data_IF_038926313092
#
_entry.id   IF_038926313092
#
_cell.length_a   1.000
_cell.length_b   1.000
_cell.length_c   1.000
_cell.angle_alpha   90.00
_cell.angle_beta   90.00
_cell.angle_gamma   90.00
#
_symmetry.space_group_name_H-M   'P 1'
#
loop_
_entity.id
_entity.type
_entity.pdbx_description
1 polymer ?
#
# COMPACT_ATOMS: atom_id res chain seq x y z
N UNK A 1 23.74 32.01 70.31
CA UNK A 1 24.43 30.62 70.43
C UNK A 1 23.84 30.17 71.76
N UNK A 2 22.91 28.83 71.42
CA UNK A 2 22.18 28.62 72.62
C UNK A 2 23.39 27.43 73.31
N UNK A 3 23.45 27.71 74.74
CA UNK A 3 24.31 27.09 75.29
C UNK A 3 23.80 25.37 75.47
N UNK A 4 24.00 24.89 74.59
CA UNK A 4 23.69 23.50 74.66
C UNK A 4 24.79 22.53 75.76
N UNK A 5 24.21 21.92 76.94
CA UNK A 5 25.11 21.24 77.93
C UNK A 5 24.67 19.90 77.33
N UNK A 6 25.09 18.70 77.19
CA UNK A 6 25.54 17.70 76.68
C UNK A 6 26.04 16.77 78.34
N UNK A 7 25.41 15.43 78.60
CA UNK A 7 25.39 14.65 79.10
C UNK A 7 26.51 13.29 78.58
N UNK A 8 27.70 14.00 78.67
CA UNK A 8 28.76 13.06 77.79
C UNK A 8 29.23 11.51 79.09
N UNK A 9 29.21 10.65 77.68
CA UNK A 9 29.77 9.22 78.14
C UNK A 9 31.11 9.61 77.71
N UNK A 10 32.05 9.51 78.55
CA UNK A 10 33.74 9.52 77.63
C UNK A 10 34.46 7.87 77.52
N UNK A 11 34.40 7.46 76.59
CA UNK A 11 34.75 6.23 76.10
C UNK A 11 36.11 6.42 75.13
N UNK A 12 37.08 5.83 76.44
CA UNK A 12 38.66 5.70 75.61
C UNK A 12 38.68 4.66 75.42
N UNK A 13 39.07 4.14 74.24
CA UNK A 13 38.81 2.66 73.59
C UNK A 13 40.65 2.17 72.60
N UNK A 14 41.42 1.20 73.20
CA UNK A 14 42.92 1.18 72.73
C UNK A 14 42.32 -0.37 71.32
N UNK A 15 43.03 0.46 70.17
CA UNK A 15 42.88 -1.00 68.96
C UNK A 15 43.41 -1.87 69.39
N UNK A 16 43.65 -3.06 69.71
CA UNK A 16 44.51 -4.03 70.27
C UNK A 16 43.34 -5.67 69.64
N UNK A 17 44.39 -6.24 69.37
CA UNK A 17 43.94 -7.66 68.92
C UNK A 17 43.77 -8.54 70.68
N UNK A 18 44.53 -7.83 71.57
CA UNK A 18 44.68 -8.73 72.62
C UNK A 18 43.54 -8.32 73.47
N UNK A 19 43.17 -9.01 74.21
CA UNK A 19 41.72 -9.03 75.43
C UNK A 19 42.08 -7.59 76.18
N UNK A 20 41.70 -6.56 75.63
CA UNK A 20 42.43 -5.13 76.51
C UNK A 20 40.80 -4.91 76.56
N UNK A 21 40.57 -5.34 78.53
CA UNK A 21 39.22 -5.35 79.10
C UNK A 21 39.57 -3.70 78.95
N UNK A 22 38.52 -2.66 78.22
CA UNK A 22 38.04 -1.83 78.24
C UNK A 22 37.96 -1.37 78.99
N UNK A 23 38.21 -0.29 80.60
CA UNK A 23 37.36 0.03 81.50
C UNK A 23 36.11 0.80 81.05
N UNK A 24 35.15 0.40 80.56
CA UNK A 24 33.87 0.97 79.70
C UNK A 24 33.35 1.50 81.32
N UNK A 25 33.08 2.55 81.43
CA UNK A 25 32.36 3.19 82.63
C UNK A 25 31.20 2.66 82.78
N UNK A 26 30.45 2.63 83.75
CA UNK A 26 28.95 2.59 84.00
C UNK A 26 28.10 3.26 83.25
N UNK A 27 27.93 3.60 81.72
CA UNK A 27 26.96 4.52 80.86
C UNK A 27 25.47 4.63 81.75
N UNK A 28 24.82 4.96 81.74
CA UNK A 28 23.47 5.75 82.62
C UNK A 28 23.07 6.99 81.59
N UNK A 29 22.07 6.65 80.58
CA UNK A 29 21.36 8.04 80.19
C UNK A 29 19.91 7.41 80.78
N UNK A 30 19.05 8.41 80.48
CA UNK A 30 17.66 8.99 80.96
C UNK A 30 16.95 8.80 79.82
N UNK A 31 15.00 8.47 79.72
CA UNK A 31 14.60 8.89 78.48
C UNK A 31 14.72 10.44 78.64
N UNK A 32 14.27 11.33 79.79
CA UNK A 32 14.60 12.31 79.50
C UNK A 32 15.59 13.12 79.43
N UNK A 33 16.84 12.51 78.94
CA UNK A 33 18.08 13.20 78.10
C UNK A 33 17.57 13.51 76.43
N UNK A 34 16.42 14.42 76.33
CA UNK A 34 15.99 14.90 75.22
C UNK A 34 16.89 16.03 74.64
N UNK A 35 16.08 15.71 73.22
CA UNK A 35 16.97 17.18 72.49
C UNK A 35 18.26 17.45 72.02
N UNK A 36 18.80 15.91 72.60
CA UNK A 36 20.02 15.31 71.96
C UNK A 36 21.05 15.37 73.32
N UNK A 37 20.95 15.49 74.18
CA UNK A 37 21.53 15.71 75.62
C UNK A 37 22.35 14.38 75.92
N UNK A 38 22.42 13.47 75.61
CA UNK A 38 22.41 12.21 75.57
C UNK A 38 24.26 12.05 74.74
N UNK A 39 25.07 11.85 74.76
CA UNK A 39 26.34 11.98 74.16
C UNK A 39 27.32 10.91 74.73
N UNK A 40 27.92 10.60 73.72
CA UNK A 40 28.84 9.34 73.71
C UNK A 40 30.10 10.11 72.73
N UNK A 41 31.05 9.69 73.45
CA UNK A 41 32.47 10.89 72.98
C UNK A 41 33.11 10.07 73.47
N UNK A 42 33.92 9.35 72.15
CA UNK A 42 34.81 8.44 71.85
C UNK A 42 36.34 8.89 71.35
N UNK A 43 37.45 8.12 72.15
CA UNK A 43 39.17 8.22 71.88
C UNK A 43 39.33 7.03 71.40
N UNK A 44 40.05 7.11 69.79
CA UNK A 44 40.51 5.71 69.90
C UNK A 44 42.03 5.63 70.46
N UNK A 45 42.42 5.16 70.68
CA UNK A 45 43.91 4.96 71.14
C UNK A 45 44.51 3.67 69.96
N UNK A 46 46.09 3.49 69.50
CA UNK A 46 46.85 2.63 69.31
C UNK A 46 48.43 2.91 69.75
N UNK A 47 48.49 1.37 70.80
CA UNK A 47 49.84 1.65 71.90
C UNK A 47 49.42 2.58 72.76
N UNK A 48 48.82 2.62 72.84
CA UNK A 48 48.89 3.71 74.08
C UNK A 48 49.01 5.08 74.08
N UNK A 49 48.93 5.93 72.49
CA UNK A 49 49.00 6.76 71.72
C UNK A 49 47.52 6.90 71.13
N UNK A 50 47.37 7.98 71.15
CA UNK A 50 45.85 8.84 70.09
C UNK A 50 45.91 8.03 69.07
N UNK A 51 44.71 7.78 68.29
CA UNK A 51 45.06 7.57 67.15
C UNK A 51 44.62 8.05 65.63
N UNK A 52 45.47 8.51 65.20
CA UNK A 52 45.35 9.70 64.31
C UNK A 52 44.38 9.25 62.75
N UNK A 53 43.15 9.66 62.69
CA UNK A 53 42.40 9.49 61.41
C UNK A 53 42.94 10.26 60.31
N UNK A 54 43.25 9.30 59.24
CA UNK A 54 43.19 10.02 57.81
C UNK A 54 41.94 11.04 57.32
N UNK A 55 42.07 11.97 56.27
CA UNK A 55 41.08 12.27 55.93
C UNK A 55 39.76 12.02 55.54
N UNK A 56 39.86 10.47 54.31
CA UNK A 56 39.60 9.20 53.96
C UNK A 56 38.62 8.33 55.19
N UNK A 57 39.06 8.56 56.84
CA UNK A 57 38.65 7.24 57.73
C UNK A 57 36.69 8.18 57.55
N UNK A 58 35.68 7.37 57.74
CA UNK A 58 34.70 7.47 58.18
C UNK A 58 34.38 6.38 59.41
N UNK A 59 33.91 6.81 60.86
CA UNK A 59 33.60 5.90 62.08
C UNK A 59 31.61 5.42 61.65
N UNK A 60 31.62 3.86 62.25
CA UNK A 60 30.39 3.95 62.30
C UNK A 60 30.12 2.94 63.99
N UNK A 61 29.15 3.67 64.00
CA UNK A 61 28.61 2.98 65.43
C UNK A 61 27.24 2.42 65.42
N UNK A 62 27.20 0.92 65.64
CA UNK A 62 26.36 0.00 65.75
C UNK A 62 25.71 -0.49 66.94
N UNK A 63 24.26 -0.15 66.89
CA UNK A 63 23.54 -0.37 68.49
C UNK A 63 22.28 -0.99 67.58
N UNK A 64 21.98 -1.75 69.09
CA UNK A 64 21.02 -2.71 69.62
C UNK A 64 20.18 -2.14 71.12
N UNK A 65 19.35 -1.45 70.54
CA UNK A 65 18.27 -0.73 71.92
C UNK A 65 17.19 -1.61 72.97
N UNK A 66 17.19 -1.37 74.15
CA UNK A 66 16.15 -2.44 74.25
C UNK A 66 16.28 -3.77 74.63
N UNK A 67 17.58 -4.44 74.33
CA UNK A 67 18.32 -5.58 74.69
C UNK A 67 17.49 -6.63 75.33
N UNK A 68 16.67 -7.53 74.90
CA UNK A 68 15.65 -8.86 75.62
C UNK A 68 14.20 -7.95 76.11
N UNK A 69 14.22 -7.08 75.38
CA UNK A 69 12.22 -6.95 75.71
C UNK A 69 11.86 -7.27 73.96
N UNK A 70 10.52 -7.06 74.49
CA UNK A 70 9.41 -7.46 73.22
C UNK A 70 9.79 -6.90 72.07
N UNK A 71 10.54 -5.47 71.71
CA UNK A 71 11.01 -4.97 70.85
C UNK A 71 11.88 -4.33 71.23
N UNK A 72 12.91 -4.61 70.64
CA UNK A 72 14.43 -4.39 70.29
C UNK A 72 14.26 -3.53 69.16
N UNK A 73 15.66 -2.58 69.05
CA UNK A 73 15.40 -1.58 67.89
C UNK A 73 17.13 -1.33 68.04
N UNK A 74 17.01 -2.08 66.29
CA UNK A 74 18.70 -1.26 65.59
C UNK A 74 19.21 -0.44 65.35
N UNK A 75 19.92 0.51 65.07
CA UNK A 75 20.83 1.94 64.83
C UNK A 75 22.30 1.56 64.62
N UNK A 76 22.36 2.05 62.38
CA UNK A 76 23.45 1.79 62.52
C UNK A 76 23.54 3.71 62.03
N UNK A 77 24.65 4.78 62.71
CA UNK A 77 24.93 5.99 63.02
C UNK A 77 26.19 5.84 62.38
N UNK A 78 26.18 7.70 62.21
CA UNK A 78 27.89 7.92 61.60
C UNK A 78 28.19 8.88 62.99
N UNK A 79 28.82 8.81 63.60
CA UNK A 79 29.96 9.65 64.72
C UNK A 79 30.70 10.51 63.62
N UNK A 80 30.23 12.14 64.49
CA UNK A 80 30.81 13.01 63.90
C UNK A 80 32.36 13.22 64.38
N UNK A 81 33.35 13.39 63.53
CA UNK A 81 34.69 12.78 64.03
C UNK A 81 35.00 14.60 64.44
N UNK A 82 34.96 15.04 65.41
CA UNK A 82 35.61 16.35 65.96
C UNK A 82 37.08 16.62 66.23
N UNK A 83 37.99 15.94 66.05
CA UNK A 83 39.17 15.86 66.31
C UNK A 83 40.40 14.95 65.40
N UNK A 84 40.32 14.67 64.25
CA UNK A 84 41.47 13.90 63.31
C UNK A 84 42.55 13.62 63.73
N UNK A 85 43.15 14.68 64.55
CA UNK A 85 44.77 14.37 64.96
C UNK A 85 44.83 13.45 66.06
N UNK A 86 43.99 13.82 67.20
CA UNK A 86 43.35 12.79 68.33
C UNK A 86 42.51 11.93 68.16
N UNK A 87 41.95 11.65 66.94
CA UNK A 87 41.22 10.40 67.19
C UNK A 87 40.19 10.87 67.88
N UNK A 88 39.40 11.28 67.91
CA UNK A 88 38.14 12.00 68.84
C UNK A 88 37.03 12.26 67.71
N UNK A 89 35.92 11.58 68.19
CA UNK A 89 34.34 12.07 67.51
C UNK A 89 33.56 11.35 68.71
N UNK A 90 32.35 11.85 68.42
CA UNK A 90 31.00 12.15 68.78
C UNK A 90 29.44 12.09 68.16
N UNK A 91 28.92 11.23 69.24
CA UNK A 91 27.86 10.83 68.99
C UNK A 91 26.40 11.28 69.80
N UNK A 92 25.24 12.10 69.69
CA UNK A 92 24.66 12.34 70.66
C UNK A 92 23.12 11.51 70.33
N UNK A 93 22.73 10.51 71.04
CA UNK A 93 21.36 10.14 71.04
C UNK A 93 20.58 10.73 70.42
N UNK A 94 19.67 10.71 69.43
CA UNK A 94 18.21 10.93 69.15
C UNK A 94 17.18 10.79 70.41
N UNK A 95 16.49 11.66 70.00
CA UNK A 95 15.03 11.68 70.97
C UNK A 95 14.22 10.33 70.77
N UNK A 96 14.14 9.84 69.25
CA UNK A 96 13.76 8.18 69.49
C UNK A 96 14.41 7.46 70.41
N UNK A 97 15.72 7.62 70.11
CA UNK A 97 16.79 6.28 70.32
C UNK A 97 17.00 6.52 71.90
N UNK A 98 16.34 7.48 72.37
CA UNK A 98 16.64 7.87 74.08
C UNK A 98 15.24 7.44 74.50
N UNK A 99 14.23 6.91 73.86
CA UNK A 99 12.97 6.60 73.98
C UNK A 99 12.89 4.91 74.43
N UNK A 100 13.96 4.66 73.66
CA UNK A 100 13.94 3.16 73.74
C UNK A 100 14.86 2.41 75.11
N UNK A 101 13.99 2.27 76.47
CA UNK A 101 14.53 2.40 77.91
C UNK A 101 15.13 0.94 77.89
N UNK A 102 16.04 0.53 78.69
CA UNK A 102 16.61 -0.73 78.50
C UNK A 102 17.93 -1.25 78.14
N UNK A 103 18.56 -2.18 78.36
CA UNK A 103 19.93 -2.21 78.17
C UNK A 103 20.48 -2.04 76.46
N UNK A 104 21.81 -1.42 76.32
CA UNK A 104 21.93 -1.00 74.77
C UNK A 104 23.49 -1.63 74.61
N UNK A 105 23.22 -2.62 73.54
CA UNK A 105 24.89 -3.02 73.47
C UNK A 105 24.97 -2.33 71.85
N UNK A 106 26.44 -1.79 71.77
CA UNK A 106 26.97 -1.17 70.72
C UNK A 106 27.87 -1.67 70.24
N UNK A 107 28.39 -1.69 68.89
CA UNK A 107 29.82 -1.94 68.58
C UNK A 107 30.43 -0.60 67.88
N UNK A 108 31.37 -0.26 67.58
CA UNK A 108 32.07 0.66 67.14
C UNK A 108 33.29 0.34 65.94
N UNK A 109 33.00 0.86 64.60
CA UNK A 109 34.33 0.60 63.73
C UNK A 109 34.51 2.04 63.32
N UNK A 110 35.71 1.76 62.72
CA UNK A 110 36.67 2.74 61.63
C UNK A 110 37.01 2.52 60.55
N UNK A 111 36.37 2.83 59.38
CA UNK A 111 36.43 2.54 57.95
C UNK A 111 37.44 3.36 57.14
N UNK A 112 38.36 2.52 56.51
CA UNK A 112 39.19 3.14 55.69
C UNK A 112 38.85 3.06 54.04
N UNK A 113 39.31 3.67 52.96
CA UNK A 113 38.83 2.99 51.82
C UNK A 113 39.04 1.89 51.46
N UNK A 114 39.89 0.89 51.93
CA UNK A 114 40.14 -0.24 51.49
C UNK A 114 40.85 -1.35 52.64
N UNK A 115 40.13 -0.64 54.28
CA UNK A 115 40.03 -1.62 55.10
C UNK A 115 39.20 -0.88 56.33
N UNK A 116 38.87 -1.88 57.00
CA UNK A 116 37.49 -1.19 58.10
C UNK A 116 37.99 -2.42 59.55
N UNK A 117 38.10 -1.66 60.42
CA UNK A 117 38.25 -2.25 62.18
C UNK A 117 37.14 -1.98 62.97
N UNK A 118 38.28 -2.76 63.56
CA UNK A 118 36.42 -2.92 65.38
C UNK A 118 36.93 -2.27 65.98
N UNK A 119 36.79 -1.02 66.38
CA UNK A 119 37.55 -0.73 67.80
C UNK A 119 37.22 -1.19 69.53
N UNK A 120 35.92 -1.19 69.36
CA UNK A 120 35.47 -2.22 70.40
C UNK A 120 33.79 -2.45 70.80
N UNK A 121 33.32 -3.13 71.23
CA UNK A 121 31.92 -3.75 71.30
C UNK A 121 32.05 -3.32 73.14
N UNK A 122 31.15 -2.36 73.31
CA UNK A 122 30.45 -1.93 74.60
C UNK A 122 28.50 -2.05 75.02
N UNK A 123 28.47 -1.48 75.85
CA UNK A 123 27.14 -1.44 76.63
C UNK A 123 26.80 -0.29 77.58
N UNK A 124 25.84 -0.40 77.26
CA UNK A 124 25.14 1.06 78.28
C UNK A 124 23.26 0.66 78.61
N UNK A 125 23.10 1.57 79.81
CA UNK A 125 21.93 1.51 80.27
C UNK A 125 20.54 2.87 79.64
N UNK A 126 19.97 2.99 78.97
CA UNK A 126 19.19 3.72 79.31
C UNK A 126 17.91 3.73 80.13
N UNK A 127 17.91 4.71 81.40
CA UNK A 127 17.06 4.33 82.72
C UNK A 127 15.76 4.95 81.82
N UNK A 128 14.51 4.38 82.22
CA UNK A 128 13.56 4.76 82.20
C UNK A 128 13.03 5.65 83.09
N UNK A 129 13.03 7.69 83.00
CA UNK A 129 12.47 8.15 83.90
C UNK A 129 10.97 7.97 84.70
N UNK A 130 11.28 8.49 85.97
CA UNK A 130 9.58 8.68 86.61
C UNK A 130 8.73 9.14 85.73
N UNK A 131 9.21 10.37 85.33
CA UNK A 131 7.92 11.43 84.52
C UNK A 131 7.29 10.13 83.61
N UNK A 132 8.42 9.47 82.60
CA UNK A 132 7.80 8.42 81.96
C UNK A 132 7.25 7.17 82.47
N UNK A 133 7.29 6.99 83.72
CA UNK A 133 6.58 6.05 84.61
C UNK A 133 5.27 6.19 85.33
N UNK A 134 4.50 5.00 85.27
CA UNK A 134 3.23 5.65 85.52
C UNK A 134 3.03 6.01 86.67
N UNK A 135 3.63 7.25 87.28
CA UNK A 135 3.98 7.61 88.71
C UNK A 135 2.81 9.08 89.24
N UNK A 136 2.07 9.01 88.39
CA UNK A 136 0.06 9.53 88.76
C UNK A 136 -0.98 8.69 88.08
N UNK A 137 -1.65 8.33 89.71
CA UNK A 137 -3.11 7.99 88.60
C UNK A 137 -3.64 8.44 88.33
N UNK A 138 -4.47 8.27 86.97
CA UNK A 138 -5.68 9.18 86.04
C UNK A 138 -6.22 10.96 86.02
N UNK A 139 -5.29 11.57 85.44
CA UNK A 139 -6.09 12.76 85.28
C UNK A 139 -5.70 13.58 83.95
N UNK A 140 -6.66 13.51 83.36
CA UNK A 140 -6.90 14.30 82.12
C UNK A 140 -6.14 14.61 80.94
N UNK A 141 -5.82 13.50 80.37
CA UNK A 141 -5.67 13.80 78.63
C UNK A 141 -6.52 12.56 78.16
N UNK A 142 -7.67 13.05 78.01
CA UNK A 142 -8.47 13.00 76.68
C UNK A 142 -7.94 13.99 75.85
N UNK A 143 -6.62 12.85 74.46
CA UNK A 143 -5.96 13.38 74.25
C UNK A 143 -6.41 14.17 72.68
N UNK A 144 -5.86 15.18 72.78
CA UNK A 144 -5.85 16.44 71.12
C UNK A 144 -5.52 15.36 69.55
N UNK A 145 -4.97 14.43 69.94
CA UNK A 145 -4.25 13.44 68.66
C UNK A 145 -5.51 12.36 68.28
N UNK A 146 -6.78 12.00 69.23
CA UNK A 146 -7.44 11.60 68.72
C UNK A 146 -8.43 12.47 68.38
N UNK A 147 -8.97 13.53 68.50
CA UNK A 147 -9.66 14.43 67.90
C UNK A 147 -9.45 14.04 66.25
N UNK A 148 -8.13 14.47 66.28
CA UNK A 148 -7.42 14.42 65.07
C UNK A 148 -7.80 13.69 63.99
N UNK A 149 -7.51 12.64 64.47
CA UNK A 149 -7.44 10.87 64.07
C UNK A 149 -9.04 10.89 63.79
N UNK A 150 -9.84 11.23 64.63
CA UNK A 150 -11.45 11.19 64.15
C UNK A 150 -11.84 12.22 62.97
N UNK A 151 -11.28 13.46 62.87
CA UNK A 151 -11.38 14.42 61.92
C UNK A 151 -10.97 13.43 60.67
N UNK A 152 -9.69 12.79 60.78
CA UNK A 152 -9.04 12.48 59.22
C UNK A 152 -9.79 11.12 58.82
N UNK A 153 -10.41 10.75 59.82
CA UNK A 153 -11.17 9.33 59.71
C UNK A 153 -12.55 9.76 58.93
N UNK A 154 -13.20 10.85 59.27
CA UNK A 154 -14.47 11.29 58.53
C UNK A 154 -14.21 11.62 57.48
N UNK A 155 -12.99 12.52 57.11
CA UNK A 155 -12.79 13.35 56.52
C UNK A 155 -12.77 11.94 54.90
N UNK A 156 -12.04 11.18 55.14
CA UNK A 156 -11.64 10.01 54.62
C UNK A 156 -12.46 8.90 54.27
N UNK A 157 -13.89 8.89 55.15
CA UNK A 157 -14.88 8.26 55.22
C UNK A 157 -15.83 9.11 54.21
N UNK A 158 -16.15 10.49 54.37
CA UNK A 158 -16.51 11.36 53.04
C UNK A 158 -16.14 11.59 51.79
N UNK A 159 -15.09 11.18 51.58
CA UNK A 159 -14.46 11.41 50.37
C UNK A 159 -14.86 9.72 49.61
N UNK A 160 -14.54 9.04 50.30
CA UNK A 160 -14.82 7.48 49.82
C UNK A 160 -16.28 7.63 49.28
N UNK A 161 -17.34 8.14 50.21
CA UNK A 161 -18.90 7.77 49.88
C UNK A 161 -18.71 8.99 48.42
N UNK A 162 -18.26 9.85 48.38
CA UNK A 162 -18.24 11.04 47.09
C UNK A 162 -17.86 10.10 46.10
N UNK A 163 -16.77 9.20 46.21
CA UNK A 163 -15.74 7.88 45.29
C UNK A 163 -17.23 7.15 44.66
N UNK A 164 -17.75 6.50 45.79
CA UNK A 164 -18.51 4.97 45.56
C UNK A 164 -19.91 5.94 45.05
N UNK A 165 -20.27 7.04 45.08
CA UNK A 165 -21.29 7.52 44.65
C UNK A 165 -21.03 8.31 43.09
N UNK A 166 -20.33 8.54 42.59
CA UNK A 166 -19.98 9.06 41.14
C UNK A 166 -19.48 7.59 40.74
N UNK A 167 -18.90 6.61 41.26
CA UNK A 167 -18.57 5.30 40.23
C UNK A 167 -20.08 4.87 40.52
N UNK A 168 -20.88 4.93 41.22
CA UNK A 168 -22.42 4.39 40.88
C UNK A 168 -23.04 5.56 39.75
N UNK A 169 -22.92 6.14 39.44
CA UNK A 169 -23.42 7.35 38.46
C UNK A 169 -22.52 6.70 37.16
N UNK A 170 -21.50 6.89 37.02
CA UNK A 170 -20.85 6.34 35.98
C UNK A 170 -21.33 5.07 35.39
N UNK A 171 -21.28 3.53 36.54
CA UNK A 171 -22.27 2.82 36.15
C UNK A 171 -23.45 3.47 35.67
N UNK A 172 -24.11 3.89 36.12
CA UNK A 172 -25.71 3.64 35.48
C UNK A 172 -25.94 4.73 34.70
N UNK A 173 -25.13 5.51 34.36
CA UNK A 173 -24.66 6.15 32.72
C UNK A 173 -24.13 5.37 31.16
N UNK A 174 -23.16 3.83 32.08
CA UNK A 174 -22.87 3.28 31.02
C UNK A 174 -23.95 1.73 30.65
N UNK A 175 -24.72 1.99 32.02
CA UNK A 175 -25.68 0.97 31.60
C UNK A 175 -26.46 1.63 30.53
N UNK A 176 -27.41 2.96 31.06
CA UNK A 176 -28.22 3.72 29.97
C UNK A 176 -27.38 3.63 28.79
N UNK A 177 -26.44 3.65 28.60
CA UNK A 177 -26.07 4.33 27.14
C UNK A 177 -25.51 2.35 26.63
N UNK A 178 -25.35 1.33 26.94
CA UNK A 178 -25.41 0.05 26.65
C UNK A 178 -26.90 -0.62 26.08
N UNK A 179 -27.88 -0.11 27.28
CA UNK A 179 -29.56 -0.61 26.77
C UNK A 179 -30.04 0.80 25.89
N UNK A 180 -29.49 2.04 25.70
CA UNK A 180 -29.98 2.37 24.41
C UNK A 180 -29.17 2.25 22.72
N UNK A 181 -28.36 1.34 23.11
CA UNK A 181 -27.84 0.47 22.10
C UNK A 181 -29.06 -0.27 21.03
N UNK A 182 -29.73 -0.04 19.95
CA UNK A 182 -30.34 -1.04 19.11
C UNK A 182 -29.79 -1.64 18.03
N UNK A 183 -30.01 -3.02 18.35
CA UNK A 183 -29.18 -4.01 17.89
C UNK A 183 -29.48 -3.90 16.16
N UNK A 184 -30.70 -3.31 16.40
CA UNK A 184 -31.73 -3.08 14.86
C UNK A 184 -31.01 -2.29 14.00
N UNK A 185 -30.39 -1.54 14.28
CA UNK A 185 -29.68 -0.14 13.53
C UNK A 185 -28.48 -0.92 12.93
N UNK A 186 -27.64 -1.88 13.39
CA UNK A 186 -26.99 -2.89 13.06
C UNK A 186 -27.14 -3.21 11.58
N UNK A 187 -26.44 -3.38 10.82
CA UNK A 187 -26.60 -4.43 10.00
C UNK A 187 -26.08 -5.69 10.27
N UNK A 188 -27.37 -6.57 9.87
CA UNK A 188 -27.19 -8.04 9.71
C UNK A 188 -26.19 -8.35 8.67
N UNK A 189 -25.29 -9.41 9.72
CA UNK A 189 -24.21 -10.30 8.79
C UNK A 189 -24.76 -10.63 7.88
N UNK A 190 -26.53 -11.73 8.26
CA UNK A 190 -26.98 -12.73 6.91
C UNK A 190 -27.24 -11.12 5.40
N UNK A 191 -27.63 -10.43 5.47
CA UNK A 191 -28.03 -9.15 4.72
C UNK A 191 -26.92 -8.73 3.98
N UNK A 192 -25.96 -8.77 4.54
CA UNK A 192 -24.15 -8.33 4.17
C UNK A 192 -23.44 -9.53 3.17
N UNK A 193 -23.72 -11.16 3.40
CA UNK A 193 -23.47 -12.11 3.03
C UNK A 193 -24.15 -12.16 2.11
N UNK A 194 -25.76 -12.04 1.97
CA UNK A 194 -26.58 -12.38 0.51
C UNK A 194 -26.15 -11.59 -0.31
N UNK A 195 -25.93 -10.03 -0.11
CA UNK A 195 -25.28 -8.99 -1.04
C UNK A 195 -24.57 -9.42 -1.79
N UNK A 196 -22.81 -10.06 -1.30
CA UNK A 196 -21.57 -10.19 -1.26
C UNK A 196 -21.80 -11.12 -2.19
N UNK A 197 -22.50 -11.98 -1.62
CA UNK A 197 -22.76 -13.09 -2.72
C UNK A 197 -23.57 -13.18 -4.07
N UNK A 198 -24.48 -11.91 -3.84
CA UNK A 198 -25.52 -12.33 -5.42
C UNK A 198 -24.51 -12.03 -6.46
N UNK A 199 -24.22 -12.74 -7.77
CA UNK A 199 -23.62 -12.80 -8.35
C UNK A 199 -24.55 -12.32 -9.55
N UNK A 200 -25.50 -11.80 -9.34
CA UNK A 200 -26.62 -11.42 -10.39
C UNK A 200 -26.39 -9.70 -9.95
N UNK A 201 -25.85 -8.77 -9.53
CA UNK A 201 -26.11 -7.32 -9.38
C UNK A 201 -24.70 -7.31 -9.31
N UNK A 202 -23.62 -8.08 -9.32
CA UNK A 202 -22.01 -7.89 -9.47
C UNK A 202 -21.36 -8.25 -10.86
N UNK A 203 -20.61 -7.37 -11.18
CA UNK A 203 -19.78 -7.40 -12.11
C UNK A 203 -18.28 -7.55 -12.38
N UNK A 204 -18.08 -8.14 -13.42
CA UNK A 204 -16.17 -8.54 -12.99
C UNK A 204 -15.65 -7.60 -13.75
N UNK A 205 -14.19 -7.28 -13.77
CA UNK A 205 -13.32 -6.51 -14.78
C UNK A 205 -13.39 -7.05 -16.42
N UNK A 206 -13.43 -8.42 -16.39
CA UNK A 206 -14.00 -8.97 -17.82
C UNK A 206 -14.94 -8.69 -18.17
N UNK A 207 -15.93 -8.59 -17.63
CA UNK A 207 -17.22 -7.93 -18.19
C UNK A 207 -17.02 -6.69 -18.55
N UNK A 208 -16.60 -5.67 -17.66
CA UNK A 208 -16.97 -4.04 -18.05
C UNK A 208 -15.64 -4.31 -19.70
N UNK A 209 -14.75 -5.05 -19.73
CA UNK A 209 -13.86 -4.99 -21.07
C UNK A 209 -14.69 -5.22 -21.68
N UNK A 210 -15.86 -6.33 -21.69
CA UNK A 210 -16.28 -6.93 -22.75
C UNK A 210 -17.41 -6.03 -23.24
N UNK A 211 -18.07 -5.56 -22.20
CA UNK A 211 -19.34 -4.22 -22.69
C UNK A 211 -18.41 -3.19 -23.50
N UNK A 212 -17.29 -3.24 -22.94
CA UNK A 212 -17.02 -1.36 -23.25
C UNK A 212 -16.51 -1.96 -24.97
N UNK A 213 -15.69 -2.96 -25.14
CA UNK A 213 -15.38 -3.27 -26.39
C UNK A 213 -16.49 -3.79 -27.88
N UNK A 214 -17.81 -3.88 -27.30
CA UNK A 214 -18.77 -4.18 -28.20
C UNK A 214 -18.85 -2.96 -29.13
N UNK A 215 -19.41 -3.48 -30.29
CA UNK A 215 -19.85 -2.17 -31.44
C UNK A 215 -20.53 -1.31 -31.39
N UNK A 216 -20.46 -0.13 -31.50
CA UNK A 216 -21.18 1.09 -31.51
C UNK A 216 -22.30 1.34 -33.02
N UNK A 217 -23.08 1.85 -32.41
CA UNK A 217 -24.22 2.05 -33.28
C UNK A 217 -23.75 3.18 -34.87
N UNK A 218 -22.61 3.91 -34.43
CA UNK A 218 -22.09 4.91 -35.52
C UNK A 218 -21.04 3.70 -35.97
N UNK A 219 -19.74 2.63 -35.86
CA UNK A 219 -19.02 2.18 -35.95
C UNK A 219 -19.84 1.08 -36.82
N UNK A 220 -20.59 0.39 -37.04
CA UNK A 220 -22.08 -0.41 -37.59
C UNK A 220 -22.26 0.61 -38.64
N UNK A 221 -22.52 1.56 -38.42
CA UNK A 221 -23.36 2.50 -39.40
C UNK A 221 -21.53 2.88 -40.71
N UNK A 222 -20.58 3.07 -39.87
CA UNK A 222 -19.49 3.45 -40.75
C UNK A 222 -18.72 2.51 -41.90
N UNK A 223 -18.81 0.92 -41.14
CA UNK A 223 -18.55 -0.26 -41.80
C UNK A 223 -19.96 -0.25 -42.85
N UNK A 224 -21.28 -0.50 -42.66
CA UNK A 224 -21.91 -0.49 -44.16
C UNK A 224 -21.75 0.29 -45.06
N UNK A 225 -21.45 1.91 -44.55
CA UNK A 225 -21.52 2.87 -45.34
C UNK A 225 -20.60 3.34 -46.62
N UNK A 226 -19.29 2.08 -45.97
CA UNK A 226 -18.07 2.02 -46.42
C UNK A 226 -18.28 0.72 -47.31
N UNK A 227 -18.92 -0.35 -46.91
CA UNK A 227 -19.08 -1.23 -47.87
C UNK A 227 -20.53 -0.88 -49.54
N UNK A 228 -21.65 -0.09 -48.90
CA UNK A 228 -21.82 1.38 -49.85
C UNK A 228 -21.06 1.60 -50.47
N UNK A 229 -19.83 2.50 -50.30
CA UNK A 229 -18.92 2.87 -51.15
C UNK A 229 -18.08 2.37 -51.97
N UNK A 230 -17.97 0.98 -51.49
CA UNK A 230 -17.11 -0.29 -52.23
C UNK A 230 -18.01 -0.93 -53.09
N UNK A 231 -19.01 -0.98 -52.61
CA UNK A 231 -20.11 -1.94 -54.10
C UNK A 231 -20.19 -0.34 -55.67
N UNK A 232 -20.36 0.70 -54.78
CA UNK A 232 -20.87 1.72 -55.91
C UNK A 232 -19.41 1.77 -56.77
N UNK A 233 -18.27 1.77 -56.32
CA UNK A 233 -17.10 1.82 -56.67
C UNK A 233 -16.54 0.84 -57.96
N UNK A 234 -16.78 -0.61 -57.26
CA UNK A 234 -16.82 -1.91 -57.68
C UNK A 234 -17.89 -1.66 -59.23
N UNK A 235 -19.50 -0.81 -59.41
CA UNK A 235 -20.14 -0.68 -60.53
C UNK A 235 -19.93 0.00 -61.48
N UNK A 236 -19.17 1.62 -60.84
CA UNK A 236 -18.50 2.64 -61.95
C UNK A 236 -17.68 2.11 -62.54
N UNK A 237 -16.89 1.22 -61.87
CA UNK A 237 -15.53 0.51 -62.40
C UNK A 237 -15.97 -0.51 -63.70
N UNK A 238 -17.33 -1.48 -63.52
CA UNK A 238 -17.18 -2.42 -64.66
C UNK A 238 -18.33 -1.52 -65.35
N UNK A 239 -18.09 -0.97 -66.50
CA UNK A 239 -18.74 -0.39 -67.57
C UNK A 239 -18.39 -1.23 -69.03
N UNK A 240 -19.37 -0.83 -69.78
CA UNK A 240 -18.97 -1.34 -70.92
C UNK A 240 -19.51 0.38 -71.65
N UNK A 241 -18.81 0.71 -72.49
CA UNK A 241 -19.01 2.05 -73.54
C UNK A 241 -19.17 1.62 -75.23
N UNK A 242 -19.59 1.84 -75.31
CA UNK A 242 -20.30 1.76 -77.21
C UNK A 242 -19.79 3.26 -78.02
N UNK A 243 -18.94 2.98 -78.82
CA UNK A 243 -18.72 4.50 -79.88
C UNK A 243 -20.14 4.53 -80.98
N UNK A 244 -19.57 5.25 -81.67
CA UNK A 244 -20.53 6.10 -82.84
C UNK A 244 -20.26 4.72 -83.99
N UNK A 245 -21.34 4.35 -84.62
CA UNK A 245 -21.28 3.71 -85.76
C UNK A 245 -20.85 4.40 -87.02
N UNK A 246 -19.42 3.65 -87.50
CA UNK A 246 -18.89 4.18 -89.03
C UNK A 246 -18.58 3.38 -90.01
N UNK A 247 -19.35 3.82 -91.12
CA UNK A 247 -18.93 3.35 -92.34
C UNK A 247 -17.84 2.38 -92.78
N UNK A 248 -18.03 1.32 -92.73
CA UNK A 248 -16.27 0.17 -93.53
C UNK A 248 -16.13 1.01 -94.82
N UNK A 249 -14.84 0.96 -94.96
CA UNK A 249 -14.62 1.66 -96.27
C UNK A 249 -14.01 0.29 -97.27
N UNK A 250 -15.42 -0.02 -98.21
CA UNK A 250 -15.47 -0.84 -99.31
C UNK A 250 -14.22 -0.88 -100.18
N UNK A 251 -13.76 -1.74 -100.23
CA UNK A 251 -13.09 -2.01 -101.83
C UNK A 251 -13.96 -2.18 -103.08
N UNK A 252 -13.26 -1.43 -104.44
CA UNK A 252 -14.33 -1.21 -105.93
C UNK A 252 -14.91 -2.72 -105.85
N UNK A 253 -15.75 -2.81 -106.40
CA UNK A 253 -16.59 -3.89 -106.79
C UNK A 253 -17.54 -4.63 -105.19
N UNK A 254 -17.55 -4.14 -104.03
CA UNK A 254 -18.20 -4.13 -102.91
C UNK A 254 -19.22 -2.87 -103.07
N UNK A 255 -20.02 -3.26 -102.45
CA UNK A 255 -21.33 -2.67 -102.54
C UNK A 255 -22.13 -2.93 -100.92
N UNK A 256 -23.26 -1.87 -100.60
CA UNK A 256 -24.35 -2.32 -99.43
C UNK A 256 -25.23 -3.31 -100.11
N UNK A 257 -25.57 -4.80 -99.11
CA UNK A 257 -26.23 -5.38 -99.30
C UNK A 257 -27.19 -6.01 -98.53
N UNK A 258 -28.15 -5.60 -98.69
CA UNK A 258 -29.85 -6.46 -98.05
C UNK A 258 -30.12 -4.62 -97.59
N UNK A 259 -29.51 -3.26 -98.05
CA UNK A 259 -30.41 -2.06 -97.96
C UNK A 259 -29.54 -1.83 -96.45
N UNK A 260 -28.30 -2.17 -95.95
CA UNK A 260 -27.96 -2.72 -94.62
C UNK A 260 -26.37 -2.00 -94.64
N UNK A 261 -26.16 -0.80 -94.36
CA UNK A 261 -24.75 -0.67 -94.91
C UNK A 261 -23.76 -0.99 -93.62
N UNK A 262 -22.50 -1.58 -94.50
CA UNK A 262 -21.23 -2.24 -93.47
C UNK A 262 -20.54 -0.98 -92.54
N UNK A 263 -21.12 -1.38 -91.46
CA UNK A 263 -20.46 -0.43 -90.17
C UNK A 263 -19.41 -0.99 -89.16
N UNK A 264 -19.00 -0.55 -88.35
CA UNK A 264 -17.90 -0.91 -87.49
C UNK A 264 -17.93 0.42 -86.35
N UNK A 265 -17.99 0.03 -85.15
CA UNK A 265 -18.19 0.82 -83.80
C UNK A 265 -16.69 0.24 -82.71
N UNK A 266 -16.41 0.97 -82.10
CA UNK A 266 -15.51 0.75 -80.88
C UNK A 266 -16.07 0.03 -79.54
N UNK A 267 -15.67 -1.05 -79.13
CA UNK A 267 -16.93 -1.42 -77.74
C UNK A 267 -15.74 -1.41 -76.66
N UNK A 268 -15.81 -0.76 -75.82
CA UNK A 268 -14.79 -0.79 -74.65
C UNK A 268 -15.18 -1.41 -73.46
N UNK A 269 -14.76 -2.56 -73.14
CA UNK A 269 -15.17 -3.07 -72.16
C UNK A 269 -14.43 -2.51 -70.45
N UNK A 270 -14.24 -2.12 -69.58
CA UNK A 270 -13.70 -1.86 -68.19
C UNK A 270 -14.47 -2.67 -67.77
N UNK A 271 -13.32 -3.54 -67.29
CA UNK A 271 -13.32 -4.47 -65.86
C UNK A 271 -12.08 -4.78 -64.99
N UNK A 272 -12.79 -5.26 -63.98
CA UNK A 272 -11.29 -4.72 -62.28
C UNK A 272 -10.10 -5.46 -62.87
N UNK A 273 -9.92 -5.68 -63.83
CA UNK A 273 -8.29 -6.03 -64.30
C UNK A 273 -7.80 -5.29 -65.79
N UNK A 274 -8.55 -4.54 -66.14
CA UNK A 274 -8.77 -3.04 -66.92
C UNK A 274 -9.10 -3.00 -67.94
N UNK A 275 -9.42 -2.15 -68.92
CA UNK A 275 -9.87 -1.82 -70.19
C UNK A 275 -9.18 -2.65 -71.45
N UNK A 276 -10.60 -3.42 -71.93
CA UNK A 276 -10.52 -4.07 -72.78
C UNK A 276 -11.22 -3.77 -74.36
N UNK A 277 -10.39 -3.16 -75.33
CA UNK A 277 -11.47 -2.60 -76.79
C UNK A 277 -11.92 -3.63 -77.53
N UNK A 278 -12.91 -3.53 -78.27
CA UNK A 278 -13.33 -4.74 -79.27
C UNK A 278 -13.51 -3.90 -80.64
N UNK A 279 -13.61 -4.10 -81.22
CA UNK A 279 -14.25 -3.87 -82.82
C UNK A 279 -15.56 -4.84 -82.98
N UNK A 280 -16.66 -4.19 -83.00
CA UNK A 280 -17.43 -5.14 -83.49
C UNK A 280 -18.42 -4.21 -85.15
N UNK A 281 -18.89 -5.26 -86.10
CA UNK A 281 -19.12 -5.05 -86.96
C UNK A 281 -21.07 -4.87 -87.02
N UNK A 282 -21.19 -4.54 -88.18
CA UNK A 282 -22.82 -4.46 -88.34
C UNK A 282 -22.98 -4.14 -90.08
N UNK A 283 -23.99 -4.52 -90.80
CA UNK A 283 -24.72 -4.29 -91.76
C UNK A 283 -24.55 -5.66 -92.90
N UNK A 284 -24.75 -5.07 -94.05
CA UNK A 284 -24.58 -6.51 -95.20
C UNK A 284 -23.75 -5.88 -96.42
N UNK A 285 -22.66 -7.00 -96.62
CA UNK A 285 -21.73 -6.60 -97.90
C UNK A 285 -22.35 -7.32 -99.02
N UNK A 286 -22.35 -6.73 -99.93
CA UNK A 286 -22.40 -6.86 -101.67
C UNK A 286 -21.64 -6.93 -102.37
N UNK A 287 -21.88 -8.27 -103.05
CA UNK A 287 -20.40 -8.17 -104.59
C UNK A 287 -20.45 -9.40 -104.99
N UNK A 288 -18.99 -9.77 -105.78
CA UNK A 288 -19.08 -11.16 -105.97
C UNK A 288 -17.71 -11.62 -105.32
N UNK A 289 -18.19 -12.43 -104.59
CA UNK A 289 -17.45 -13.76 -103.24
C UNK A 289 -16.99 -14.47 -104.59
N UNK A 290 -15.63 -14.87 -104.54
CA UNK A 290 -15.01 -16.00 -105.31
C UNK A 290 -14.56 -16.96 -104.30
N UNK A 291 -14.61 -18.17 -105.05
CA UNK A 291 -14.88 -19.89 -104.47
C UNK A 291 -13.36 -19.99 -104.87
N UNK A 292 -12.50 -19.53 -105.37
CA UNK A 292 -11.29 -19.80 -105.33
C UNK A 292 -10.30 -19.56 -105.16
N UNK A 293 -10.04 -18.24 -104.70
CA UNK A 293 -8.87 -17.52 -104.01
C UNK A 293 -9.68 -16.28 -103.19
N UNK A 294 -8.94 -16.25 -101.87
CA UNK A 294 -9.58 -15.15 -101.03
C UNK A 294 -9.59 -13.87 -101.81
N UNK A 295 -10.30 -12.60 -101.16
CA UNK A 295 -10.87 -11.39 -102.10
C UNK A 295 -11.29 -10.60 -100.65
N UNK A 296 -10.07 -9.18 -100.59
CA UNK A 296 -10.34 -8.15 -100.05
C UNK A 296 -11.47 -7.31 -100.08
N UNK A 297 -12.65 -7.29 -99.13
CA UNK A 297 -14.12 -7.03 -99.13
C UNK A 297 -13.69 -5.30 -98.61
N UNK A 298 -12.95 -5.11 -97.77
CA UNK A 298 -13.02 -3.98 -97.15
C UNK A 298 -11.71 -3.45 -96.31
N UNK A 299 -11.08 -2.25 -96.29
CA UNK A 299 -10.37 -1.75 -95.03
C UNK A 299 -10.60 -1.35 -93.80
N UNK A 300 -9.71 -1.77 -93.07
CA UNK A 300 -10.25 -1.55 -91.02
C UNK A 300 -9.24 -0.95 -90.75
N UNK A 301 -9.85 0.60 -90.52
CA UNK A 301 -8.61 1.54 -89.61
C UNK A 301 -7.58 0.83 -88.79
N UNK A 302 -6.04 1.75 -88.87
CA UNK A 302 -5.34 1.58 -87.81
C UNK A 302 -5.88 1.73 -86.56
N UNK A 303 -5.13 0.68 -85.71
CA UNK A 303 -5.78 1.22 -84.29
C UNK A 303 -7.00 0.50 -83.98
N UNK A 304 -7.83 -0.11 -84.78
CA UNK A 304 -9.31 -1.09 -84.67
C UNK A 304 -8.89 -2.28 -85.07
N UNK A 305 -7.46 -2.74 -85.64
CA UNK A 305 -7.52 -4.25 -86.49
C UNK A 305 -7.30 -5.26 -84.60
N UNK A 306 -7.69 -6.45 -85.36
CA UNK A 306 -6.82 -7.71 -83.96
C UNK A 306 -5.70 -7.55 -83.93
N UNK A 307 -5.11 -8.57 -82.75
CA UNK A 307 -3.29 -8.76 -82.34
C UNK A 307 -3.20 -10.10 -83.52
N UNK A 308 -4.65 -10.90 -84.20
CA UNK A 308 -4.13 -11.73 -84.85
C UNK A 308 -4.98 -12.12 -85.58
N UNK A 309 -4.79 -12.58 -86.24
CA UNK A 309 -5.63 -13.31 -87.57
C UNK A 309 -7.32 -13.80 -87.56
N UNK A 310 -8.46 -12.92 -87.36
CA UNK A 310 -9.09 -13.53 -87.12
C UNK A 310 -10.27 -14.06 -87.82
N UNK A 311 -11.24 -15.55 -87.36
CA UNK A 311 -11.87 -16.15 -88.50
C UNK A 311 -13.47 -15.78 -88.13
N UNK A 312 -14.47 -15.67 -89.29
CA UNK A 312 -15.65 -15.71 -88.47
C UNK A 312 -16.59 -16.62 -89.65
N UNK A 313 -17.65 -17.26 -88.95
CA UNK A 313 -18.26 -17.50 -89.78
C UNK A 313 -20.03 -16.62 -90.33
N UNK A 314 -20.14 -16.36 -91.32
CA UNK A 314 -20.88 -15.22 -91.45
C UNK A 314 -21.99 -16.10 -92.05
N UNK A 315 -23.50 -15.05 -91.80
CA UNK A 315 -24.79 -15.20 -92.53
C UNK A 315 -24.73 -15.04 -94.54
N UNK A 316 -25.33 -15.56 -95.16
CA UNK A 316 -25.39 -15.26 -96.43
C UNK A 316 -26.95 -15.46 -96.92
N UNK A 317 -27.35 -14.69 -97.63
CA UNK A 317 -28.79 -14.97 -98.45
C UNK A 317 -29.29 -15.60 -99.26
N UNK A 318 -28.36 -16.62 -99.36
CA UNK A 318 -28.90 -18.00 -99.97
C UNK A 318 -28.25 -19.12 -99.19
N UNK A 319 -28.12 -19.25 -97.66
CA UNK A 319 -28.13 -20.32 -96.58
C UNK A 319 -27.52 -20.86 -96.36
N UNK A 320 -26.45 -20.83 -97.35
CA UNK A 320 -24.86 -21.17 -97.21
C UNK A 320 -23.92 -21.13 -96.17
N UNK A 321 -24.30 -19.88 -96.10
CA UNK A 321 -23.37 -19.05 -94.98
C UNK A 321 -22.15 -18.52 -96.03
N UNK A 322 -20.95 -17.60 -95.50
CA UNK A 322 -19.69 -17.18 -95.91
C UNK A 322 -19.02 -17.52 -94.60
N UNK A 323 -17.32 -16.61 -95.12
CA UNK A 323 -16.21 -17.25 -94.14
C UNK A 323 -15.69 -15.53 -94.73
N UNK A 324 -15.81 -14.59 -93.07
CA UNK A 324 -14.78 -13.56 -93.30
C UNK A 324 -13.39 -13.51 -92.33
N UNK A 325 -12.35 -13.35 -93.12
CA UNK A 325 -11.26 -13.36 -92.05
C UNK A 325 -10.56 -11.88 -92.30
N UNK A 326 -10.24 -11.79 -90.85
CA UNK A 326 -10.06 -10.25 -90.09
C UNK A 326 -8.12 -10.02 -90.06
N UNK A 327 -7.39 -10.11 -91.06
CA UNK A 327 -5.76 -10.28 -90.70
C UNK A 327 -5.48 -8.76 -89.71
N UNK A 328 -4.29 -8.97 -89.38
CA UNK A 328 -3.56 -8.07 -88.40
C UNK A 328 -3.15 -6.52 -89.83
N UNK A 329 -2.98 -6.80 -91.08
CA UNK A 329 -2.80 -5.87 -91.96
C UNK A 329 -4.06 -4.80 -92.21
N UNK A 330 -5.35 -5.44 -91.58
CA UNK A 330 -6.21 -4.32 -91.71
C UNK A 330 -7.17 -4.62 -93.47
N UNK A 331 -6.92 -5.81 -94.24
CA UNK A 331 -7.66 -5.99 -95.15
C UNK A 331 -8.69 -7.49 -95.03
N UNK A 332 -10.09 -6.27 -94.72
CA UNK A 332 -10.58 -7.80 -94.50
C UNK A 332 -10.99 -8.29 -95.83
N UNK A 333 -10.75 -9.95 -95.41
CA UNK A 333 -11.35 -11.31 -96.64
C UNK A 333 -12.27 -11.33 -96.57
N UNK A 334 -12.69 -11.86 -97.86
CA UNK A 334 -13.69 -13.08 -97.89
C UNK A 334 -12.99 -14.47 -97.87
N UNK A 335 -13.04 -14.98 -97.53
CA UNK A 335 -12.76 -16.34 -97.62
C UNK A 335 -12.65 -16.90 -98.68
N UNK A 336 -12.36 -17.62 -99.78
CA UNK A 336 -12.62 -18.76 -100.45
C UNK A 336 -13.27 -19.56 -100.33
N UNK A 337 -14.40 -20.09 -100.69
CA UNK A 337 -14.91 -21.74 -100.05
C UNK A 337 -15.77 -22.15 -101.24
N UNK A 338 -15.78 -23.47 -102.03
CA UNK A 338 -16.45 -23.79 -102.40
C UNK A 338 -18.04 -24.07 -102.53
N UNK A 339 -18.08 -24.37 -101.31
CA UNK A 339 -19.42 -24.25 -101.10
C UNK A 339 -20.11 -23.08 -100.59
N UNK A 340 -19.26 -22.11 -100.87
CA UNK A 340 -20.20 -20.63 -101.03
C UNK A 340 -20.93 -20.31 -102.38
N UNK A 341 -22.01 -20.58 -102.84
CA UNK A 341 -22.66 -20.68 -104.10
C UNK A 341 -23.16 -19.43 -104.46
N UNK A 342 -21.99 -18.31 -104.89
CA UNK A 342 -22.10 -17.03 -105.02
C UNK A 342 -23.21 -16.14 -104.20
N UNK A 343 -23.51 -16.15 -102.84
CA UNK A 343 -24.27 -14.82 -102.41
C UNK A 343 -24.22 -13.62 -103.01
N UNK A 344 -25.52 -13.11 -102.93
CA UNK A 344 -25.75 -11.50 -103.56
C UNK A 344 -24.90 -10.99 -102.08
N UNK A 345 -25.43 -11.05 -101.25
CA UNK A 345 -24.74 -10.52 -100.25
C UNK A 345 -24.29 -11.29 -98.67
N UNK A 346 -23.21 -11.36 -97.76
CA UNK A 346 -23.20 -11.21 -96.93
C UNK A 346 -23.54 -10.63 -95.67
N UNK A 347 -23.51 -10.74 -93.59
CA UNK A 347 -23.96 -10.27 -92.96
C UNK A 347 -22.24 -10.22 -92.18
N UNK A 348 -21.76 -9.09 -91.89
CA UNK A 348 -21.40 -8.69 -91.40
C UNK A 348 -21.65 -8.76 -89.51
N UNK A 349 -22.78 -8.86 -89.38
CA UNK A 349 -23.32 -8.26 -87.69
C UNK A 349 -22.92 -9.56 -86.88
N UNK A 350 -22.89 -9.47 -85.91
CA UNK A 350 -21.92 -10.63 -84.83
C UNK A 350 -21.00 -10.98 -84.64
N UNK A 351 -20.27 -10.04 -85.86
CA UNK A 351 -18.27 -10.26 -85.97
C UNK A 351 -18.01 -8.93 -84.77
N UNK A 352 -17.18 -9.59 -84.07
CA UNK A 352 -16.39 -8.46 -82.84
C UNK A 352 -15.50 -9.55 -82.40
N UNK A 353 -13.86 -8.55 -82.21
CA UNK A 353 -13.29 -8.95 -81.94
C UNK A 353 -11.92 -8.23 -80.95
N UNK A 354 -11.21 -8.77 -80.09
CA UNK A 354 -10.52 -7.22 -79.35
C UNK A 354 -9.27 -7.29 -80.08
N UNK A 355 -9.31 -5.52 -80.07
CA UNK A 355 -8.27 -5.04 -81.12
C UNK A 355 -6.73 -5.24 -80.49
N UNK A 356 -6.46 -5.59 -80.93
CA UNK A 356 -4.59 -5.63 -81.24
C UNK A 356 -4.09 -3.90 -80.30
N UNK A 357 -3.66 -4.40 -79.54
CA UNK A 357 -2.95 -2.87 -79.11
C UNK A 357 -1.25 -2.82 -79.63
#
# INVERSE_FOLDING_TARGET
>A
MTNQIFKSAILDFSVSAQNAKANVPQIRFSTQDYGGTARLKFTAKKDDNNLPLSSAAEVTLAMVLSVGKKYESSYIVNPEIINRTEGVFEYSLTDEQISHDGQANAELYVKYPNQTMQINRFSFVIEKAMIDDNFLPVAKYYVEKWDDYEKIFNEKVEILQNEIDDLQGQATELKNTFNSLNPDQFPQKADFENHINNTNIHVTMTDKTNWNTKETTAGAQAKAAQSFLDAKNYVETVKTVYGSWVNLSLVAGFATGDNNTPQYRIKKLFTKDGERTFTEFRGALAGTFISTANSTVANIPAGTRPAVTEYFAVSSNNGNGGRIAIPVDGKMLQVSSTDNANPSYISLSGISYEVGN
#
